data_IF_791928747644
#
_entry.id   IF_791928747644
#
_cell.length_a   1.000
_cell.length_b   1.000
_cell.length_c   1.000
_cell.angle_alpha   90.00
_cell.angle_beta   90.00
_cell.angle_gamma   90.00
#
_symmetry.space_group_name_H-M   'P 1'
#
loop_
_entity.id
_entity.type
_entity.pdbx_description
1 polymer ?
#
# COMPACT_ATOMS: atom_id res chain seq x y z
N UNK A 1 19.67 19.67 17.71
CA UNK A 1 19.56 20.86 16.53
C UNK A 1 20.33 20.22 15.38
N UNK A 2 20.27 20.59 14.32
CA UNK A 2 19.97 20.13 12.96
C UNK A 2 20.48 21.55 12.19
N UNK A 3 21.15 20.45 10.92
CA UNK A 3 21.61 21.98 10.09
C UNK A 3 21.08 21.19 8.72
N UNK A 4 19.93 22.08 7.90
CA UNK A 4 19.52 21.90 6.10
C UNK A 4 20.15 22.24 5.47
N UNK A 5 20.56 21.61 4.42
CA UNK A 5 20.84 22.13 3.23
C UNK A 5 20.05 21.93 2.29
N UNK A 6 19.18 22.82 1.38
CA UNK A 6 18.14 22.80 0.34
C UNK A 6 19.00 22.65 -0.77
N UNK A 7 18.95 21.55 -1.81
CA UNK A 7 19.61 21.25 -2.57
C UNK A 7 18.71 21.60 -4.06
N UNK A 8 17.39 21.76 -3.83
CA UNK A 8 17.04 22.26 -5.25
C UNK A 8 15.67 22.97 -4.63
N UNK A 9 14.32 23.52 -5.17
CA UNK A 9 12.88 23.68 -4.95
C UNK A 9 12.52 22.45 -3.80
N UNK A 10 12.59 21.02 -4.43
CA UNK A 10 12.12 19.75 -4.10
C UNK A 10 12.47 19.06 -3.11
N UNK A 11 13.64 19.34 -3.23
CA UNK A 11 14.68 18.58 -1.90
C UNK A 11 15.45 19.46 -0.83
N UNK A 12 15.45 18.81 0.04
CA UNK A 12 16.22 18.95 1.37
C UNK A 12 17.03 18.28 1.93
N UNK A 13 18.35 18.45 1.90
CA UNK A 13 18.91 17.63 2.74
C UNK A 13 19.17 17.73 4.51
N UNK A 14 18.88 16.96 5.20
CA UNK A 14 18.72 17.37 6.74
C UNK A 14 19.87 16.62 7.79
N UNK A 15 20.89 17.30 8.38
CA UNK A 15 21.57 16.32 9.08
C UNK A 15 21.23 16.84 10.29
N UNK A 16 21.26 15.82 11.55
CA UNK A 16 21.01 16.33 12.51
C UNK A 16 21.77 15.26 13.90
N UNK A 17 21.77 15.21 14.79
CA UNK A 17 22.10 14.44 16.00
C UNK A 17 20.54 14.30 17.09
N UNK A 18 20.24 12.92 17.11
CA UNK A 18 19.18 12.30 17.79
C UNK A 18 19.53 11.81 18.76
N UNK A 19 19.03 12.16 20.29
CA UNK A 19 19.02 10.82 21.06
C UNK A 19 18.20 10.75 21.30
N UNK A 20 17.51 9.13 21.89
CA UNK A 20 16.55 8.66 21.91
C UNK A 20 16.74 7.80 23.64
N UNK A 21 15.44 7.94 24.30
CA UNK A 21 16.10 7.10 25.45
C UNK A 21 14.67 6.51 25.71
N UNK A 22 14.64 5.38 25.77
CA UNK A 22 13.55 4.07 25.75
C UNK A 22 13.52 3.61 27.11
N UNK A 23 12.72 3.15 27.90
CA UNK A 23 12.35 2.87 29.14
C UNK A 23 11.98 1.13 28.51
N UNK A 24 13.54 0.10 28.50
CA UNK A 24 13.08 -1.33 27.87
C UNK A 24 12.70 -2.08 29.17
N UNK A 25 12.19 -1.85 30.60
CA UNK A 25 12.23 -2.34 31.48
C UNK A 25 12.03 -1.33 32.86
N UNK A 26 11.53 -1.94 34.03
CA UNK A 26 12.13 -1.19 35.40
C UNK A 26 13.40 -0.98 35.61
N UNK A 27 13.92 -1.61 35.06
CA UNK A 27 15.44 -1.73 35.75
C UNK A 27 16.23 -1.15 34.70
N UNK A 28 16.65 -1.10 33.78
CA UNK A 28 16.88 -0.91 32.23
C UNK A 28 16.66 0.38 31.58
N UNK A 29 17.17 1.52 31.42
CA UNK A 29 17.67 2.00 29.96
C UNK A 29 18.15 2.20 28.97
N UNK A 30 17.97 2.20 27.91
CA UNK A 30 18.47 2.06 26.85
C UNK A 30 18.50 3.07 26.04
N UNK A 31 19.89 3.87 25.79
CA UNK A 31 19.79 5.37 25.10
C UNK A 31 20.71 4.96 24.05
N UNK A 32 20.28 5.09 23.06
CA UNK A 32 20.66 5.60 21.67
C UNK A 32 21.12 6.83 21.06
N UNK A 33 21.99 7.36 21.14
CA UNK A 33 22.83 8.41 20.39
C UNK A 33 23.39 8.45 18.94
N UNK A 34 23.11 9.47 18.50
CA UNK A 34 24.03 9.40 16.79
C UNK A 34 23.51 10.49 15.63
N UNK A 35 24.21 10.07 15.08
CA UNK A 35 23.97 11.30 13.66
C UNK A 35 22.59 10.71 12.97
N UNK A 36 21.84 11.77 12.47
CA UNK A 36 20.87 11.13 11.58
C UNK A 36 20.66 11.93 10.18
N UNK A 37 20.76 11.31 8.91
CA UNK A 37 20.95 12.29 7.75
C UNK A 37 19.63 11.93 7.21
N UNK A 38 18.64 12.66 7.13
CA UNK A 38 17.30 12.65 6.25
C UNK A 38 17.12 13.37 5.13
N UNK A 39 16.37 12.75 4.04
CA UNK A 39 16.26 13.50 3.11
C UNK A 39 14.34 13.56 3.35
N UNK A 40 14.17 14.72 2.66
CA UNK A 40 13.20 15.32 2.56
C UNK A 40 12.36 16.00 1.03
N UNK A 41 11.30 15.47 0.32
CA UNK A 41 10.92 15.93 -0.46
C UNK A 41 9.70 16.52 -0.44
N UNK A 42 9.52 17.76 -0.91
CA UNK A 42 8.17 18.38 -0.71
C UNK A 42 6.97 18.50 -2.09
N UNK A 43 6.18 17.46 -1.68
CA UNK A 43 5.04 17.57 -2.75
C UNK A 43 4.33 18.96 -3.56
N UNK A 44 4.00 19.13 -4.52
CA UNK A 44 2.99 20.29 -4.87
C UNK A 44 3.04 21.24 -4.07
N UNK A 45 4.05 21.85 -4.26
CA UNK A 45 4.60 23.51 -4.15
C UNK A 45 3.82 24.35 -4.99
N UNK A 46 2.60 24.79 -5.56
CA UNK A 46 2.10 25.30 -6.44
C UNK A 46 3.09 26.85 -5.97
N UNK A 47 3.51 27.18 -6.98
CA UNK A 47 4.17 28.68 -6.95
C UNK A 47 2.92 29.40 -7.22
N UNK A 48 2.99 30.02 -6.41
CA UNK A 48 2.06 31.62 -6.45
C UNK A 48 2.60 32.68 -7.27
N UNK A 49 2.42 32.42 -8.27
CA UNK A 49 2.52 33.63 -8.91
C UNK A 49 1.72 34.55 -8.87
N UNK A 50 2.13 35.84 -8.70
CA UNK A 50 1.43 37.04 -8.22
C UNK A 50 0.57 37.61 -9.19
N UNK A 51 -0.56 37.88 -9.41
CA UNK A 51 -1.13 39.04 -10.81
C UNK A 51 -0.70 39.33 -11.54
N UNK A 52 0.17 39.76 -12.57
CA UNK A 52 0.45 41.19 -13.35
C UNK A 52 -0.96 41.08 -14.03
N UNK A 53 -1.48 42.14 -13.32
CA UNK A 53 -2.53 42.97 -13.80
C UNK A 53 -2.42 43.43 -15.35
N UNK A 54 -2.62 43.07 -16.56
CA UNK A 54 -2.42 44.01 -17.76
C UNK A 54 -4.31 44.16 -17.85
N UNK A 55 -4.73 45.35 -17.93
CA UNK A 55 -5.65 45.82 -18.54
C UNK A 55 -6.02 44.98 -19.86
N UNK A 56 -7.41 44.10 -19.60
CA UNK A 56 -8.18 44.06 -20.65
C UNK A 56 -8.37 44.80 -21.93
N UNK A 57 -8.37 44.19 -23.18
CA UNK A 57 -9.40 45.45 -24.33
C UNK A 57 -10.03 44.21 -24.22
N UNK A 58 -10.92 45.64 -24.59
CA UNK A 58 -12.45 45.18 -25.03
C UNK A 58 -13.20 44.28 -25.57
N UNK A 59 -14.14 43.34 -24.78
CA UNK A 59 -14.67 42.46 -24.96
C UNK A 59 -15.58 42.19 -26.74
N UNK A 60 -14.78 42.05 -27.70
CA UNK A 60 -15.08 40.96 -28.66
C UNK A 60 -16.22 40.30 -29.05
N UNK A 61 -17.52 40.58 -28.67
CA UNK A 61 -18.75 39.10 -28.63
C UNK A 61 -18.48 38.08 -29.68
N UNK A 62 -17.78 37.28 -29.52
CA UNK A 62 -17.79 36.01 -30.72
C UNK A 62 -19.12 35.05 -29.59
N UNK A 63 -20.25 34.82 -30.20
CA UNK A 63 -20.89 33.82 -29.75
C UNK A 63 -20.35 32.69 -29.51
N UNK A 64 -20.40 32.16 -28.34
CA UNK A 64 -19.91 31.12 -27.52
C UNK A 64 -20.53 29.93 -28.17
N UNK A 65 -19.59 28.82 -28.74
CA UNK A 65 -19.96 27.79 -29.25
C UNK A 65 -20.99 26.80 -28.19
N UNK A 66 -22.01 26.36 -29.09
CA UNK A 66 -23.12 25.55 -27.98
C UNK A 66 -22.06 24.88 -26.70
N UNK A 67 -23.12 24.66 -25.45
CA UNK A 67 -21.84 23.84 -24.76
C UNK A 67 -22.29 22.40 -25.24
N UNK A 68 -20.60 21.96 -25.78
CA UNK A 68 -20.89 20.03 -25.90
C UNK A 68 -21.22 19.46 -24.59
N UNK A 69 -22.39 18.79 -24.72
CA UNK A 69 -22.98 17.88 -23.14
C UNK A 69 -21.63 17.02 -23.60
N UNK A 70 -20.35 16.80 -22.88
CA UNK A 70 -20.09 15.73 -22.53
C UNK A 70 -20.76 14.91 -21.79
N UNK A 71 -20.82 13.51 -22.76
CA UNK A 71 -21.76 12.38 -22.02
C UNK A 71 -21.50 11.80 -20.93
N UNK A 72 -21.80 11.45 -20.08
CA UNK A 72 -21.72 11.68 -18.64
C UNK A 72 -20.67 10.45 -18.61
N UNK A 73 -19.72 10.19 -18.34
CA UNK A 73 -18.22 8.95 -18.36
C UNK A 73 -19.01 8.53 -17.03
N UNK A 74 -19.81 7.44 -17.96
CA UNK A 74 -20.31 6.09 -16.63
C UNK A 74 -18.86 5.40 -16.41
N UNK A 75 -18.23 5.82 -14.90
CA UNK A 75 -17.23 5.05 -15.10
C UNK A 75 -17.79 3.63 -14.11
N UNK A 76 -17.83 2.57 -14.88
CA UNK A 76 -18.13 1.41 -14.74
C UNK A 76 -17.62 0.67 -13.00
N UNK A 77 -18.37 0.14 -12.72
CA UNK A 77 -17.54 0.30 -11.21
C UNK A 77 -16.42 -1.09 -11.27
N UNK A 78 -15.53 -0.49 -10.92
CA UNK A 78 -14.59 -0.99 -10.54
C UNK A 78 -14.69 -2.79 -9.91
N UNK A 79 -14.92 -3.95 -10.67
CA UNK A 79 -15.04 -4.91 -10.03
C UNK A 79 -13.96 -5.82 -9.35
N UNK A 80 -14.15 -6.22 -8.62
CA UNK A 80 -13.13 -6.92 -7.94
C UNK A 80 -13.16 -8.56 -8.41
N UNK A 81 -12.64 -9.00 -9.03
CA UNK A 81 -12.42 -10.61 -9.55
C UNK A 81 -11.89 -11.12 -8.74
N UNK A 82 -12.33 -12.37 -7.71
CA UNK A 82 -12.18 -13.08 -6.95
C UNK A 82 -10.92 -14.66 -7.38
N UNK A 83 -9.73 -14.48 -7.30
CA UNK A 83 -8.86 -15.60 -7.94
C UNK A 83 -8.77 -16.70 -6.86
N UNK A 84 -8.61 -16.46 -5.89
CA UNK A 84 -8.22 -17.43 -5.08
C UNK A 84 -7.39 -17.10 -3.53
N UNK A 85 -7.46 -18.12 -3.11
CA UNK A 85 -6.75 -17.93 -1.20
C UNK A 85 -5.67 -18.28 -1.17
N UNK A 86 -4.60 -18.06 -0.76
CA UNK A 86 -3.51 -18.21 -0.31
C UNK A 86 -3.40 -19.25 1.03
N UNK A 87 -2.73 -19.93 1.91
CA UNK A 87 -2.51 -20.03 2.79
C UNK A 87 -1.89 -20.22 3.57
N UNK A 88 -1.50 -19.79 5.04
CA UNK A 88 -0.15 -20.05 5.78
C UNK A 88 -0.59 -20.78 7.28
N UNK A 89 0.69 -21.30 7.57
CA UNK A 89 1.19 -22.05 8.94
C UNK A 89 0.59 -20.93 10.08
N UNK A 90 0.10 -21.10 11.29
CA UNK A 90 0.44 -20.28 12.85
C UNK A 90 1.30 -19.55 12.94
N UNK A 91 1.88 -18.52 12.95
CA UNK A 91 2.66 -17.63 12.89
C UNK A 91 3.60 -17.61 12.07
N UNK A 92 3.62 -17.94 10.96
CA UNK A 92 4.12 -18.23 9.35
C UNK A 92 3.64 -16.83 8.31
N UNK A 93 4.62 -16.19 8.18
CA UNK A 93 4.85 -15.38 6.74
C UNK A 93 5.16 -16.00 5.38
N UNK A 94 5.52 -17.30 5.27
CA UNK A 94 5.54 -17.67 3.86
C UNK A 94 4.29 -18.66 3.91
N UNK A 95 4.12 -18.60 2.11
CA UNK A 95 2.75 -19.72 2.04
C UNK A 95 3.47 -21.53 2.76
N UNK A 96 2.43 -21.98 2.77
CA UNK A 96 2.88 -23.63 3.11
C UNK A 96 2.63 -24.62 1.58
N UNK A 97 3.53 -25.88 1.63
CA UNK A 97 4.47 -25.86 0.00
C UNK A 97 2.97 -26.52 -0.72
N UNK A 98 2.10 -26.35 0.03
CA UNK A 98 0.80 -27.12 -0.48
C UNK A 98 0.06 -25.95 -1.28
N UNK A 99 0.34 -24.69 -1.53
CA UNK A 99 -0.19 -23.48 -1.76
C UNK A 99 0.73 -23.42 -3.11
N UNK A 100 1.51 -23.56 -3.63
CA UNK A 100 2.50 -23.59 -4.85
C UNK A 100 1.16 -23.64 -6.51
N UNK A 101 0.57 -24.39 -6.24
CA UNK A 101 -0.49 -24.33 -7.67
C UNK A 101 -1.31 -22.94 -7.29
N UNK A 102 -1.65 -22.77 -5.77
CA UNK A 102 -3.21 -21.92 -6.23
C UNK A 102 -0.98 -20.35 -6.13
N UNK A 103 -0.42 -19.94 -6.02
CA UNK A 103 0.14 -19.13 -6.20
C UNK A 103 0.77 -18.63 -7.71
N UNK A 104 0.83 -20.26 -8.13
CA UNK A 104 0.79 -20.16 -10.27
C UNK A 104 -0.39 -19.58 -10.46
N UNK A 105 -1.63 -20.19 -9.68
CA UNK A 105 -2.73 -19.58 -10.36
C UNK A 105 -3.02 -18.16 -10.53
N UNK A 106 -2.52 -17.50 -9.32
CA UNK A 106 -2.51 -15.69 -9.45
C UNK A 106 -1.53 -15.43 -9.82
N UNK A 107 -0.66 -15.98 -10.56
CA UNK A 107 0.42 -15.29 -11.54
C UNK A 107 -0.32 -15.27 -12.78
N UNK A 108 -0.92 -16.68 -13.33
CA UNK A 108 -1.77 -16.84 -14.35
C UNK A 108 -2.76 -15.77 -14.48
N UNK A 109 -3.43 -15.72 -13.73
CA UNK A 109 -4.82 -14.40 -13.20
C UNK A 109 -4.08 -13.26 -13.69
N UNK A 110 -2.99 -12.40 -13.00
CA UNK A 110 -2.42 -11.52 -13.06
C UNK A 110 -1.93 -11.16 -15.20
N UNK A 111 -1.08 -12.39 -15.21
CA UNK A 111 -0.74 -12.05 -16.82
C UNK A 111 -1.87 -12.40 -17.81
N UNK A 112 -2.93 -12.88 -17.59
CA UNK A 112 -4.48 -12.92 -18.59
C UNK A 112 -4.87 -11.45 -18.13
N UNK A 113 -4.74 -10.62 -17.25
CA UNK A 113 -5.11 -9.25 -17.18
C UNK A 113 -4.07 -8.25 -16.74
N UNK A 114 -2.80 -8.41 -18.31
CA UNK A 114 -1.87 -7.40 -17.77
C UNK A 114 -2.41 -6.03 -17.75
N UNK A 115 -3.27 -5.13 -17.59
CA UNK A 115 -3.60 -3.35 -17.38
C UNK A 115 -4.34 -3.25 -16.28
N UNK A 116 -5.04 -4.72 -15.28
CA UNK A 116 -5.76 -4.50 -14.05
C UNK A 116 -4.92 -4.63 -13.30
N UNK A 117 -4.86 -4.06 -11.39
CA UNK A 117 -4.43 -4.01 -10.51
C UNK A 117 -4.72 -5.41 -10.00
N UNK A 118 -3.50 -5.82 -8.97
CA UNK A 118 -3.63 -7.17 -8.40
C UNK A 118 -3.65 -6.78 -6.85
N UNK A 119 -5.44 -6.84 -6.23
CA UNK A 119 -5.60 -6.58 -5.16
C UNK A 119 -5.33 -7.79 -4.42
N UNK A 120 -4.42 -7.55 -2.93
CA UNK A 120 -3.87 -8.47 -1.54
C UNK A 120 -4.49 -8.31 -0.48
N UNK A 121 -5.27 -9.16 0.17
CA UNK A 121 -6.06 -8.94 1.16
C UNK A 121 -5.44 -10.23 2.47
N UNK A 122 -4.72 -9.74 3.34
CA UNK A 122 -3.80 -10.17 4.03
C UNK A 122 -4.67 -10.16 5.83
N UNK A 123 -4.73 -11.58 5.85
CA UNK A 123 -5.70 -12.07 7.04
C UNK A 123 -4.91 -12.82 7.76
N UNK A 124 -5.08 -12.74 9.46
CA UNK A 124 -4.76 -13.62 10.32
C UNK A 124 -5.98 -14.35 11.49
N UNK A 125 -5.40 -15.12 11.94
CA UNK A 125 -6.07 -15.88 13.08
C UNK A 125 -6.37 -14.92 14.29
N UNK A 126 -7.15 -14.91 15.24
CA UNK A 126 -7.29 -14.66 16.41
C UNK A 126 -5.94 -14.73 18.07
N UNK A 127 -5.04 -15.51 17.55
CA UNK A 127 -4.33 -15.94 18.53
C UNK A 127 -3.13 -15.26 19.07
N UNK A 128 -2.66 -14.06 18.07
CA UNK A 128 -2.02 -13.35 18.65
C UNK A 128 -3.00 -11.58 19.07
N UNK A 129 -1.85 -10.76 19.59
CA UNK A 129 -3.03 -9.29 19.92
C UNK A 129 -3.38 -8.84 18.00
N UNK A 130 -3.94 -7.38 18.20
CA UNK A 130 -4.58 -7.46 16.97
C UNK A 130 -2.84 -6.32 16.23
N UNK A 131 -2.42 -5.69 16.92
CA UNK A 131 -1.22 -5.02 16.28
C UNK A 131 -0.09 -5.93 15.62
N UNK A 132 0.30 -7.17 16.41
CA UNK A 132 0.55 -8.06 15.50
C UNK A 132 -0.20 -8.65 14.43
N UNK A 133 -0.78 -9.12 14.27
CA UNK A 133 -1.98 -9.88 13.42
C UNK A 133 -1.63 -8.99 12.12
N UNK A 134 -1.76 -7.38 12.59
CA UNK A 134 -1.76 -6.36 11.30
C UNK A 134 -0.33 -6.75 10.91
N UNK A 135 0.56 -6.26 11.38
CA UNK A 135 2.02 -7.00 10.79
C UNK A 135 2.30 -8.27 10.41
N UNK A 136 2.04 -8.97 10.24
CA UNK A 136 2.16 -10.68 10.43
C UNK A 136 1.12 -10.36 8.78
N UNK A 137 0.06 -9.98 8.89
CA UNK A 137 -0.71 -10.19 7.52
C UNK A 137 -0.18 -8.85 6.77
N UNK A 138 0.46 -7.95 6.96
CA UNK A 138 1.63 -7.39 6.10
C UNK A 138 2.39 -8.23 5.20
N UNK A 139 3.22 -8.87 6.39
CA UNK A 139 4.51 -9.82 5.41
C UNK A 139 3.61 -10.56 4.78
N UNK A 140 2.61 -11.47 5.11
CA UNK A 140 1.67 -12.31 4.17
C UNK A 140 1.35 -11.38 2.50
N UNK A 141 1.08 -10.41 2.99
CA UNK A 141 0.72 -10.03 1.42
C UNK A 141 1.62 -9.20 0.85
N UNK A 142 3.36 -9.37 1.39
CA UNK A 142 4.68 -8.90 0.67
C UNK A 142 5.11 -10.10 0.23
N UNK A 143 4.83 -11.34 1.02
CA UNK A 143 5.42 -12.50 0.71
C UNK A 143 4.79 -13.36 -0.99
N UNK A 144 3.36 -12.95 -0.79
CA UNK A 144 2.57 -12.66 -1.83
C UNK A 144 3.07 -12.31 -3.65
N UNK A 145 3.54 -10.63 -3.05
CA UNK A 145 3.24 -10.25 -3.91
C UNK A 145 4.70 -9.93 -4.57
N UNK A 146 5.89 -10.36 -3.89
CA UNK A 146 7.08 -11.08 -4.42
C UNK A 146 7.29 -11.83 -5.00
N UNK A 147 6.61 -12.81 -4.61
CA UNK A 147 6.16 -14.40 -5.38
C UNK A 147 6.24 -13.75 -6.93
N UNK A 148 4.77 -13.02 -7.28
CA UNK A 148 4.34 -12.38 -8.44
C UNK A 148 5.23 -11.73 -8.95
N UNK A 149 5.87 -11.00 -8.39
CA UNK A 149 6.99 -9.80 -8.88
C UNK A 149 8.24 -10.93 -9.68
N UNK A 150 8.71 -12.08 -8.44
CA UNK A 150 9.75 -13.18 -8.95
C UNK A 150 9.21 -13.98 -10.54
N UNK A 151 7.88 -13.88 -10.85
CA UNK A 151 7.45 -14.60 -12.06
C UNK A 151 6.94 -13.70 -12.90
N UNK A 152 7.37 -12.37 -12.97
CA UNK A 152 7.24 -11.58 -14.00
C UNK A 152 6.18 -10.74 -13.72
N UNK A 153 4.90 -10.34 -13.11
CA UNK A 153 3.91 -9.15 -12.48
C UNK A 153 4.77 -7.98 -12.11
N UNK A 154 4.35 -7.08 -12.37
CA UNK A 154 5.11 -5.45 -12.63
C UNK A 154 4.64 -5.11 -11.17
N UNK A 155 5.65 -4.50 -10.36
CA UNK A 155 5.62 -3.99 -8.97
C UNK A 155 4.61 -3.30 -8.82
N UNK A 156 4.21 -2.14 -9.67
CA UNK A 156 3.01 -1.22 -9.86
C UNK A 156 1.91 -1.50 -9.52
N UNK A 157 1.40 -2.63 -9.72
CA UNK A 157 0.21 -3.08 -10.11
C UNK A 157 -0.63 -3.40 -8.78
N UNK A 158 0.14 -3.86 -7.77
CA UNK A 158 -0.05 -4.27 -6.51
C UNK A 158 -1.13 -3.43 -5.37
N UNK A 159 -1.97 -3.95 -5.17
CA UNK A 159 -3.15 -2.69 -4.07
C UNK A 159 -3.06 -4.04 -2.81
N UNK A 160 -1.90 -3.86 -1.72
CA UNK A 160 -1.75 -4.35 -0.84
C UNK A 160 -2.58 -3.87 0.83
N UNK A 161 -2.97 -4.67 1.11
CA UNK A 161 -4.13 -4.49 2.16
C UNK A 161 -4.18 -5.38 3.57
N UNK A 162 -3.64 -4.92 4.76
CA UNK A 162 -3.63 -5.80 5.55
C UNK A 162 -4.75 -5.95 7.19
N UNK A 163 -5.29 -6.35 6.80
CA UNK A 163 -6.48 -6.42 7.86
C UNK A 163 -6.25 -6.88 9.14
N UNK A 164 -5.50 -7.88 9.08
CA UNK A 164 -4.99 -8.57 10.85
C UNK A 164 -5.96 -9.51 11.11
N UNK A 165 -7.17 -9.29 12.36
CA UNK A 165 -7.56 -10.72 12.74
C UNK A 165 -9.37 -9.90 12.07
N UNK A 166 -9.45 -8.92 11.66
CA UNK A 166 -10.71 -8.02 11.18
C UNK A 166 -11.73 -9.10 10.56
N UNK A 167 -11.60 -9.61 9.41
CA UNK A 167 -11.93 -9.89 8.21
C UNK A 167 -11.90 -11.55 8.32
N UNK A 168 -12.84 -12.08 9.71
CA UNK A 168 -12.58 -13.84 9.63
C UNK A 168 -13.53 -14.21 8.23
N UNK A 169 -13.09 -15.61 7.61
CA UNK A 169 -14.01 -16.45 6.92
C UNK A 169 -14.26 -17.52 7.38
N UNK A 170 -14.20 -18.04 8.93
CA UNK A 170 -14.20 -18.80 9.46
C UNK A 170 -14.28 -18.86 11.25
N UNK A 171 -14.85 -19.55 11.98
CA UNK A 171 -15.13 -19.30 13.34
C UNK A 171 -13.02 -19.23 13.79
N UNK A 172 -12.88 -18.46 14.27
CA UNK A 172 -11.81 -18.22 15.15
C UNK A 172 -11.51 -19.59 16.85
N UNK A 173 -12.75 -19.79 17.27
CA UNK A 173 -13.12 -20.71 18.05
C UNK A 173 -12.11 -22.43 17.56
N UNK A 174 -11.86 -22.32 16.66
CA UNK A 174 -11.38 -23.99 16.01
C UNK A 174 -10.63 -23.70 15.76
N UNK A 175 -9.63 -25.22 15.30
CA UNK A 175 -8.39 -24.98 14.85
C UNK A 175 -8.35 -24.80 13.32
N UNK A 176 -9.39 -25.81 12.43
CA UNK A 176 -10.10 -25.64 10.87
C UNK A 176 -10.27 -24.36 10.61
N UNK A 177 -10.67 -24.03 11.55
CA UNK A 177 -11.11 -22.21 11.42
C UNK A 177 -10.08 -21.46 11.40
N UNK A 178 -9.46 -20.96 12.46
CA UNK A 178 -8.23 -20.43 12.39
C UNK A 178 -7.30 -20.57 11.44
N UNK A 179 -7.28 -21.69 10.70
CA UNK A 179 -6.06 -22.24 9.65
C UNK A 179 -6.73 -21.86 8.24
N UNK A 180 -8.18 -21.67 8.04
CA UNK A 180 -8.66 -20.93 6.77
C UNK A 180 -8.64 -19.15 6.89
N UNK A 181 -8.86 -18.61 8.37
CA UNK A 181 -8.59 -17.08 9.02
C UNK A 181 -7.22 -17.11 8.52
N UNK A 182 -5.99 -17.66 8.61
CA UNK A 182 -4.47 -17.89 7.98
C UNK A 182 -4.12 -17.80 6.85
N UNK A 183 -4.71 -16.43 5.99
CA UNK A 183 -4.79 -16.26 4.15
C UNK A 183 -4.50 -14.78 3.67
N UNK A 184 -3.86 -15.37 2.84
CA UNK A 184 -4.00 -13.77 1.40
C UNK A 184 -5.19 -13.88 0.32
N UNK A 185 -6.12 -13.16 0.31
CA UNK A 185 -6.96 -13.60 -0.48
C UNK A 185 -6.89 -12.23 -1.81
N UNK A 186 -6.13 -13.04 -3.11
CA UNK A 186 -5.86 -12.30 -4.54
C UNK A 186 -7.10 -12.42 -5.21
N UNK A 187 -7.19 -11.02 -5.95
CA UNK A 187 -7.82 -10.29 -6.74
C UNK A 187 -7.69 -9.62 -7.40
N UNK A 188 -7.99 -9.55 -9.01
CA UNK A 188 -7.93 -8.82 -9.86
C UNK A 188 -9.25 -7.45 -10.11
N UNK A 189 -8.59 -6.35 -10.02
CA UNK A 189 -9.11 -5.21 -9.81
C UNK A 189 -9.66 -4.32 -10.96
N UNK A 190 -10.34 -4.53 -11.68
CA UNK A 190 -10.53 -3.63 -12.61
C UNK A 190 -11.39 -2.28 -13.01
#
# INVERSE_FOLDING_TARGET
>A
AGLGYKVNEDWDINAGYRYINTKANEDHNVSFQGPVVGLSYRFGGQKSVAPVYTPAPAPVYTPAPAPVVEAPVYKTPKLDYYVQSIYFDSDQDVARADQYPNLTAAVNAAHQYPQDQVKLLGNADTDANPQYNIGLSERRVQYVAQYLVNNGVSADRFIGIANGDTKPVASNSTAAGKAENRRVDVYIHR
#
